data_IF_433336494962
#
_entry.id   IF_433336494962
#
_cell.length_a   1.000
_cell.length_b   1.000
_cell.length_c   1.000
_cell.angle_alpha   90.00
_cell.angle_beta   90.00
_cell.angle_gamma   90.00
#
_symmetry.space_group_name_H-M   'P 1'
#
loop_
_entity.id
_entity.type
_entity.pdbx_description
1 polymer ?
#
# COMPACT_ATOMS: atom_id res chain seq x y z
N UNK A 1 -28.72 8.88 -23.06
CA UNK A 1 -27.84 8.32 -24.37
C UNK A 1 -26.87 7.18 -23.36
N UNK A 2 -26.91 6.06 -23.81
CA UNK A 2 -26.24 5.20 -23.21
C UNK A 2 -25.62 4.43 -23.83
N UNK A 3 -23.97 4.64 -23.34
CA UNK A 3 -22.94 4.51 -24.62
C UNK A 3 -23.00 3.15 -24.05
N UNK A 4 -23.17 2.22 -24.96
CA UNK A 4 -23.08 0.82 -25.20
C UNK A 4 -21.14 1.06 -25.38
N UNK A 5 -20.55 0.89 -24.63
CA UNK A 5 -19.50 0.29 -24.68
C UNK A 5 -19.08 -1.09 -25.18
N UNK A 6 -18.57 -1.41 -26.16
CA UNK A 6 -18.24 -2.17 -26.44
C UNK A 6 -17.01 -3.68 -25.16
N UNK A 7 -17.49 -4.80 -25.11
CA UNK A 7 -17.14 -5.46 -24.07
C UNK A 7 -15.53 -5.29 -23.86
N UNK A 8 -14.39 -5.30 -24.63
CA UNK A 8 -13.20 -5.02 -24.42
C UNK A 8 -12.95 -3.42 -24.16
N UNK A 9 -13.49 -2.58 -24.68
CA UNK A 9 -13.77 -1.25 -24.20
C UNK A 9 -13.58 -0.73 -22.52
N UNK A 10 -14.74 -1.78 -22.62
CA UNK A 10 -15.59 -1.93 -20.48
C UNK A 10 -14.36 -2.47 -19.54
N UNK A 11 -13.46 -3.64 -20.29
CA UNK A 11 -12.63 -4.31 -19.27
C UNK A 11 -11.12 -2.98 -19.29
N UNK A 12 -11.09 -2.49 -20.59
CA UNK A 12 -10.06 -1.76 -20.71
C UNK A 12 -9.92 -0.82 -19.61
N UNK A 13 -11.14 0.12 -19.78
CA UNK A 13 -11.43 1.42 -18.95
C UNK A 13 -11.56 0.27 -17.38
N UNK A 14 -12.12 -0.31 -16.90
CA UNK A 14 -12.09 -0.61 -15.49
C UNK A 14 -10.53 -0.94 -15.32
N UNK A 15 -9.87 -1.60 -16.26
CA UNK A 15 -8.53 -2.14 -15.81
C UNK A 15 -7.59 -1.06 -15.16
N UNK A 16 -8.04 0.45 -16.05
CA UNK A 16 -7.22 1.27 -16.01
C UNK A 16 -7.91 2.35 -14.56
N UNK A 17 -9.12 2.15 -14.13
CA UNK A 17 -9.78 2.67 -13.44
C UNK A 17 -8.45 2.16 -12.14
N UNK A 18 -8.99 0.60 -12.49
CA UNK A 18 -8.40 0.27 -11.03
C UNK A 18 -7.06 0.51 -10.92
N UNK A 19 -5.82 0.22 -11.50
CA UNK A 19 -4.33 0.45 -11.57
C UNK A 19 -4.50 2.39 -11.01
N UNK A 20 -5.20 3.48 -11.94
CA UNK A 20 -5.09 4.21 -11.46
C UNK A 20 -5.23 4.51 -9.93
N UNK A 21 -6.11 3.94 -9.46
CA UNK A 21 -6.27 3.73 -7.96
C UNK A 21 -5.60 3.07 -7.22
N UNK A 22 -4.65 1.93 -7.61
CA UNK A 22 -3.92 1.51 -6.61
C UNK A 22 -2.61 2.48 -6.98
N UNK A 23 -2.27 3.38 -8.85
CA UNK A 23 -0.95 4.00 -8.47
C UNK A 23 -1.38 5.31 -7.44
N UNK A 24 -2.51 5.83 -7.16
CA UNK A 24 -3.00 6.96 -6.37
C UNK A 24 -2.62 6.62 -4.91
N UNK A 25 -2.85 5.32 -4.32
CA UNK A 25 -2.81 4.49 -3.16
C UNK A 25 -0.92 4.47 -2.85
N UNK A 26 -0.33 3.67 -4.24
CA UNK A 26 0.75 3.46 -3.53
C UNK A 26 1.96 4.77 -3.99
N UNK A 27 1.77 5.68 -4.38
CA UNK A 27 2.79 7.02 -4.66
C UNK A 27 2.68 7.13 -3.08
N UNK A 28 1.93 8.17 -2.60
CA UNK A 28 1.83 8.34 -1.41
C UNK A 28 2.28 7.23 -0.16
N UNK A 29 2.00 6.38 -0.31
CA UNK A 29 2.42 5.29 0.61
C UNK A 29 4.20 5.09 0.26
N UNK A 30 4.16 5.03 -0.82
CA UNK A 30 5.71 5.14 -0.74
C UNK A 30 6.97 6.09 -0.74
N UNK A 31 6.34 7.26 -1.05
CA UNK A 31 7.18 8.75 -0.59
C UNK A 31 7.27 8.74 0.59
N UNK A 32 5.73 8.35 1.46
CA UNK A 32 6.17 8.50 3.03
C UNK A 32 7.16 7.49 3.64
N UNK A 33 6.91 5.98 3.38
CA UNK A 33 7.77 5.20 3.75
C UNK A 33 9.38 5.12 2.91
N UNK A 34 10.06 5.96 1.81
CA UNK A 34 10.93 6.18 2.08
C UNK A 34 11.57 7.33 2.74
N UNK A 35 10.93 8.64 3.42
CA UNK A 35 11.74 9.41 3.82
C UNK A 35 11.47 8.78 5.17
N UNK A 36 10.72 8.28 6.29
CA UNK A 36 10.50 7.19 7.06
C UNK A 36 12.18 6.61 7.55
N UNK A 37 11.91 5.92 6.41
CA UNK A 37 13.26 4.45 6.33
C UNK A 37 14.67 4.72 5.97
N UNK A 38 15.04 6.10 5.08
CA UNK A 38 16.20 6.30 4.66
C UNK A 38 17.35 7.35 5.61
N UNK A 39 16.63 6.83 6.90
CA UNK A 39 17.88 7.32 8.10
C UNK A 39 18.05 5.90 8.83
N UNK A 40 17.50 4.69 8.28
CA UNK A 40 17.72 3.48 9.18
C UNK A 40 18.09 2.72 8.20
N UNK A 41 17.83 2.87 6.86
CA UNK A 41 18.26 1.81 5.62
C UNK A 41 18.74 2.06 4.87
N UNK A 42 19.48 3.74 4.89
CA UNK A 42 19.81 4.38 4.17
C UNK A 42 19.92 4.01 2.51
N UNK A 43 20.78 3.09 1.92
CA UNK A 43 20.61 2.70 0.37
C UNK A 43 19.42 1.89 0.23
N UNK A 44 19.12 1.16 1.23
CA UNK A 44 17.90 0.00 1.02
C UNK A 44 16.66 0.48 1.57
N UNK A 45 16.82 1.91 1.84
CA UNK A 45 14.75 2.52 2.06
C UNK A 45 14.34 2.90 1.18
N UNK A 46 14.66 2.46 -0.44
CA UNK A 46 13.76 2.69 -1.46
C UNK A 46 13.06 1.04 -1.85
N UNK A 47 13.84 0.82 -1.50
CA UNK A 47 13.51 -1.12 -1.76
C UNK A 47 12.68 -1.67 -0.75
N UNK A 48 12.78 -1.06 1.05
CA UNK A 48 11.90 -1.40 1.69
C UNK A 48 10.65 -0.50 1.60
N UNK A 49 11.13 0.97 1.52
CA UNK A 49 9.11 1.28 1.05
C UNK A 49 8.53 0.81 -0.34
N UNK A 50 9.33 0.12 -1.43
CA UNK A 50 8.63 -0.07 -2.32
C UNK A 50 8.14 -1.58 -2.07
N UNK A 51 8.08 -2.22 -1.11
CA UNK A 51 7.96 -3.19 -0.48
C UNK A 51 7.00 -3.29 0.42
N UNK A 52 6.86 -1.91 1.58
CA UNK A 52 5.54 -1.87 2.01
C UNK A 52 4.52 -1.15 1.21
N UNK A 53 4.56 -0.52 0.40
CA UNK A 53 3.74 0.10 -0.32
C UNK A 53 3.27 -1.03 -0.85
N UNK A 54 4.06 -1.80 -1.89
CA UNK A 54 3.64 -3.31 -2.86
C UNK A 54 2.40 -3.99 -1.20
N UNK A 55 2.84 -3.86 -0.66
CA UNK A 55 1.83 -4.71 0.95
C UNK A 55 0.76 -4.26 0.54
N UNK A 56 0.63 -2.96 1.19
CA UNK A 56 -0.44 -2.36 1.11
C UNK A 56 -1.45 -2.25 0.03
N UNK A 57 -0.60 -1.81 -1.10
CA UNK A 57 -1.54 -1.78 -2.65
C UNK A 57 -2.25 -2.98 -3.32
N UNK A 58 -1.63 -4.22 -2.61
CA UNK A 58 -1.91 -5.78 -3.23
C UNK A 58 -3.40 -5.81 -1.88
N UNK A 59 -2.85 -5.63 -0.78
CA UNK A 59 -4.64 -5.57 0.02
C UNK A 59 -5.41 -4.86 -0.23
N UNK A 60 -5.66 -3.57 -1.04
CA UNK A 60 -6.30 -3.53 -1.59
C UNK A 60 -6.99 -3.54 -2.70
N UNK A 61 -5.84 -4.33 -3.69
CA UNK A 61 -6.52 -4.40 -4.85
C UNK A 61 -7.16 -5.96 -4.27
N UNK A 62 -6.56 -6.89 -3.79
CA UNK A 62 -6.92 -7.99 -3.48
C UNK A 62 -8.14 -8.63 -2.20
N UNK A 63 -8.25 -7.82 -1.30
CA UNK A 63 -9.10 -8.10 0.17
C UNK A 63 -9.37 -6.90 0.35
N UNK A 64 -9.91 -6.18 -0.53
CA UNK A 64 -10.74 -4.69 -0.14
C UNK A 64 -11.90 -4.85 0.91
N UNK A 65 -12.77 -5.97 1.27
CA UNK A 65 -13.33 -5.94 2.41
C UNK A 65 -12.53 -5.67 3.54
N UNK A 66 -11.52 -6.34 4.02
CA UNK A 66 -10.33 -6.70 4.93
C UNK A 66 -9.67 -5.20 5.14
N UNK A 67 -8.83 -4.73 4.19
CA UNK A 67 -8.45 -3.54 3.92
C UNK A 67 -9.31 -2.19 4.22
N UNK A 68 -10.64 -1.88 3.91
CA UNK A 68 -11.32 -1.00 4.32
C UNK A 68 -11.56 -1.42 5.68
N UNK A 69 -11.56 -2.57 6.57
CA UNK A 69 -12.49 -2.89 7.40
C UNK A 69 -10.91 -2.20 8.54
N UNK A 70 -9.75 -2.13 8.03
CA UNK A 70 -8.22 -1.96 8.60
C UNK A 70 -8.26 -0.82 8.69
N UNK A 71 -8.34 -0.01 7.56
CA UNK A 71 -8.96 1.61 7.48
C UNK A 71 -9.89 2.15 8.45
N UNK A 72 -10.70 1.89 8.44
CA UNK A 72 -11.54 2.38 9.37
C UNK A 72 -10.97 2.01 10.64
N UNK A 73 -10.84 1.30 11.19
CA UNK A 73 -10.31 0.41 12.62
C UNK A 73 -8.92 1.94 13.11
N UNK A 74 -7.75 1.54 11.98
CA UNK A 74 -6.64 2.67 12.14
C UNK A 74 -6.93 3.87 12.64
N UNK A 75 -8.23 4.74 11.67
CA UNK A 75 -8.48 6.18 11.42
C UNK A 75 -9.38 6.37 12.49
N UNK A 76 -10.59 5.44 12.88
CA UNK A 76 -11.22 5.43 15.07
C UNK A 76 -10.34 5.42 16.00
N UNK A 77 -9.64 4.42 15.22
CA UNK A 77 -8.63 4.27 16.99
C UNK A 77 -7.80 5.34 17.25
N UNK A 78 -7.37 6.11 15.95
CA UNK A 78 -6.41 7.03 16.08
C UNK A 78 -7.32 8.84 16.48
N UNK A 79 -8.15 8.59 15.93
CA UNK A 79 -9.60 9.76 16.17
C UNK A 79 -9.78 9.56 17.74
N UNK A 80 -9.82 8.49 18.27
CA UNK A 80 -10.22 8.34 19.77
C UNK A 80 -9.29 8.81 20.94
N UNK A 81 -8.07 8.20 20.21
CA UNK A 81 -6.71 8.72 21.11
C UNK A 81 -6.14 10.46 20.87
N UNK A 82 -6.43 10.85 19.34
CA UNK A 82 -6.62 12.23 19.50
C UNK A 82 -7.53 13.25 19.98
N UNK A 83 -8.81 12.53 20.59
CA UNK A 83 -10.05 13.19 21.03
C UNK A 83 -9.56 12.89 22.65
N UNK A 84 -8.74 12.02 23.31
CA UNK A 84 -9.10 11.48 24.89
C UNK A 84 -7.81 11.68 25.62
N UNK A 85 -6.76 11.94 24.66
CA UNK A 85 -5.19 11.62 25.28
C UNK A 85 -4.43 12.73 24.18
N UNK A 86 -4.86 13.69 23.77
CA UNK A 86 -4.08 14.80 22.87
C UNK A 86 -2.74 14.73 23.05
N UNK A 87 -2.55 15.17 24.47
CA UNK A 87 -0.67 16.13 25.07
C UNK A 87 0.07 14.82 25.35
N UNK A 88 -0.54 13.34 25.08
CA UNK A 88 0.21 12.43 24.85
C UNK A 88 0.42 11.39 23.49
N UNK A 89 -0.40 11.54 22.62
CA UNK A 89 -0.59 10.99 21.62
C UNK A 89 0.51 11.11 21.01
N UNK A 90 1.83 10.30 21.08
CA UNK A 90 2.85 9.83 20.47
C UNK A 90 2.58 8.97 18.86
N UNK A 91 3.23 8.89 17.65
CA UNK A 91 3.21 8.02 17.15
C UNK A 91 2.97 6.99 17.15
N UNK A 92 4.00 6.50 18.08
CA UNK A 92 4.21 4.96 18.41
C UNK A 92 2.83 4.52 19.37
N UNK A 93 2.52 4.92 20.34
CA UNK A 93 0.97 5.08 21.01
C UNK A 93 0.55 4.88 20.07
N UNK A 94 0.13 5.16 18.88
CA UNK A 94 -1.21 5.80 17.75
C UNK A 94 -0.90 4.09 17.20
N UNK A 95 0.26 3.95 16.46
CA UNK A 95 0.48 2.65 15.60
C UNK A 95 0.55 1.29 16.52
N UNK A 96 1.07 1.81 17.34
CA UNK A 96 0.82 0.00 18.35
C UNK A 96 -0.65 0.01 19.12
N UNK A 97 -1.46 0.50 18.82
CA UNK A 97 -3.07 0.83 19.10
C UNK A 97 -3.45 0.23 17.76
N UNK A 98 -3.63 0.81 16.81
CA UNK A 98 -3.92 0.70 16.04
C UNK A 98 -3.41 -0.84 15.46
N UNK A 99 -2.23 -0.96 15.41
CA UNK A 99 -2.17 -2.33 14.92
C UNK A 99 -2.34 -3.60 15.81
N UNK A 100 -3.04 -3.10 17.08
CA UNK A 100 -3.06 -3.96 18.17
C UNK A 100 -4.39 -4.36 17.65
N UNK A 101 -5.32 -3.41 17.73
CA UNK A 101 -7.15 -3.24 17.27
C UNK A 101 -7.29 -3.80 16.06
N UNK A 102 -6.52 -3.68 14.82
CA UNK A 102 -6.44 -3.97 13.35
C UNK A 102 -6.34 -5.62 13.30
N UNK A 103 -5.18 -6.29 14.38
CA UNK A 103 -4.94 -7.70 14.08
C UNK A 103 -6.00 -8.34 15.00
N UNK A 104 -6.55 -7.63 16.55
CA UNK A 104 -7.78 -7.98 16.73
C UNK A 104 -8.74 -8.20 16.06
N UNK A 105 -9.01 -7.67 15.09
CA UNK A 105 -10.44 -7.62 14.21
C UNK A 105 -10.26 -8.07 13.38
N UNK A 106 -8.69 -8.72 12.63
CA UNK A 106 -8.42 -9.84 11.73
C UNK A 106 -9.18 -11.01 12.36
N UNK A 107 -8.69 -11.46 14.11
CA UNK A 107 -8.82 -12.37 14.67
C UNK A 107 -10.45 -13.00 15.55
N UNK A 108 -10.57 -11.53 14.93
CA UNK A 108 -12.08 -11.55 15.79
C UNK A 108 -13.40 -11.82 14.57
N UNK A 109 -12.69 -11.15 13.96
CA UNK A 109 -14.04 -11.30 12.42
C UNK A 109 -13.80 -12.23 11.33
N UNK A 110 -14.82 -13.01 10.81
CA UNK A 110 -14.73 -13.89 9.90
C UNK A 110 -15.10 -13.22 8.74
N UNK A 111 -14.42 -12.56 7.97
CA UNK A 111 -14.99 -12.16 6.44
C UNK A 111 -15.50 -13.15 5.46
N UNK A 112 -16.82 -12.52 5.02
CA UNK A 112 -17.91 -13.50 4.42
C UNK A 112 -17.39 -14.16 3.51
N UNK A 113 -16.54 -13.79 2.26
CA UNK A 113 -15.88 -14.42 1.05
C UNK A 113 -14.60 -15.25 2.69
N UNK A 114 -14.90 -17.12 2.14
CA UNK A 114 -14.02 -18.21 2.65
C UNK A 114 -12.08 -17.47 2.79
N UNK A 115 -12.02 -17.33 3.81
CA UNK A 115 -10.43 -17.14 3.86
C UNK A 115 -9.99 -15.61 3.42
N UNK A 116 -10.85 -15.03 3.01
CA UNK A 116 -9.86 -13.83 1.74
C UNK A 116 -9.14 -14.40 0.61
N UNK A 117 -9.14 -15.73 -0.14
CA UNK A 117 -8.42 -16.53 -0.61
C UNK A 117 -7.20 -16.11 -0.91
N UNK A 118 -6.10 -16.30 0.32
CA UNK A 118 -4.72 -15.83 0.15
C UNK A 118 -4.79 -14.17 0.19
N UNK A 119 -5.13 -13.25 1.02
CA UNK A 119 -4.38 -12.26 1.39
C UNK A 119 -3.09 -12.13 1.85
N UNK A 120 -2.75 -13.01 2.64
CA UNK A 120 -1.37 -13.44 3.04
C UNK A 120 -0.58 -13.82 1.87
N UNK A 121 -0.10 -14.60 0.85
CA UNK A 121 -0.14 -14.99 -0.17
C UNK A 121 -0.06 -13.27 -1.41
N UNK A 122 -1.10 -12.85 -1.57
CA UNK A 122 -0.95 -11.68 -2.43
C UNK A 122 -0.47 -10.81 -1.77
N UNK A 123 -0.38 -10.35 -0.52
CA UNK A 123 0.11 -9.17 -0.09
C UNK A 123 1.53 -9.66 -0.19
N UNK A 124 2.08 -10.66 0.36
CA UNK A 124 3.53 -11.27 0.25
C UNK A 124 3.93 -10.85 -1.27
N UNK A 125 3.07 -11.29 -2.12
CA UNK A 125 3.66 -11.00 -3.40
C UNK A 125 4.08 -9.62 -3.54
N UNK A 126 2.59 -8.77 -3.23
CA UNK A 126 3.01 -7.42 -3.06
C UNK A 126 4.22 -6.49 -2.56
N UNK A 127 5.02 -7.53 -1.52
CA UNK A 127 5.45 -6.46 -0.75
C UNK A 127 6.77 -7.57 -1.57
N UNK A 128 7.10 -8.39 -2.06
CA UNK A 128 8.16 -9.46 -2.87
C UNK A 128 8.67 -8.49 -4.16
N UNK A 129 7.63 -8.40 -5.26
CA UNK A 129 7.47 -7.60 -6.14
C UNK A 129 7.57 -6.34 -5.91
N UNK A 130 7.49 -5.39 -4.70
CA UNK A 130 8.20 -4.20 -4.57
C UNK A 130 9.13 -4.19 -4.27
N UNK A 131 9.85 -5.24 -3.00
CA UNK A 131 11.39 -5.15 -3.12
C UNK A 131 11.80 -5.76 -4.54
N UNK A 132 11.25 -6.52 -5.05
CA UNK A 132 12.04 -6.60 -6.65
C UNK A 132 12.31 -5.08 -6.96
N UNK A 133 11.20 -4.52 -7.79
CA UNK A 133 10.98 -3.48 -8.33
C UNK A 133 11.93 -2.42 -7.49
N UNK A 134 11.43 -2.21 -6.37
CA UNK A 134 12.60 -0.70 -5.70
C UNK A 134 14.13 -1.37 -5.56
N UNK A 135 14.54 -3.01 -5.35
CA UNK A 135 15.76 -3.52 -4.82
C UNK A 135 16.43 -3.32 -7.03
N UNK A 136 15.78 -3.31 -7.89
CA UNK A 136 16.08 -2.67 -9.60
C UNK A 136 16.28 -0.85 -9.42
N UNK A 137 15.79 -0.08 -8.98
CA UNK A 137 15.85 1.36 -8.76
C UNK A 137 17.06 1.39 -7.71
N UNK A 138 17.10 0.54 -6.48
CA UNK A 138 18.25 1.36 -5.58
C UNK A 138 19.40 0.49 -6.35
N UNK A 139 19.74 -0.42 -6.96
CA UNK A 139 20.86 -0.88 -8.24
C UNK A 139 21.61 -0.08 -8.78
N UNK A 140 20.15 0.78 -9.56
CA UNK A 140 20.67 2.07 -10.75
C UNK A 140 20.93 3.16 -9.73
N UNK A 141 20.32 3.22 -8.41
CA UNK A 141 21.01 4.28 -7.97
C UNK A 141 22.60 4.76 -7.87
N UNK A 142 22.92 3.23 -6.94
CA UNK A 142 23.87 2.77 -6.35
C UNK A 142 24.79 3.14 -7.84
N UNK A 143 24.56 2.56 -9.34
CA UNK A 143 25.11 2.52 -10.25
C UNK A 143 25.54 4.33 -10.65
N UNK A 144 25.30 5.59 -10.12
CA UNK A 144 25.35 6.71 -10.61
C UNK A 144 24.17 7.45 -11.28
N UNK A 145 22.58 6.74 -11.13
CA UNK A 145 21.76 7.55 -11.73
C UNK A 145 20.74 8.09 -11.21
N UNK A 146 20.81 9.46 -11.30
CA UNK A 146 20.17 10.29 -10.19
C UNK A 146 19.03 10.39 -10.57
N UNK A 147 17.85 9.89 -9.64
CA UNK A 147 16.50 9.65 -9.94
C UNK A 147 15.63 10.48 -9.47
N UNK A 148 14.69 11.39 -9.92
CA UNK A 148 13.24 12.66 -9.18
C UNK A 148 12.78 10.93 -9.00
N UNK A 149 12.03 11.74 -7.80
CA UNK A 149 10.86 10.92 -7.12
C UNK A 149 9.48 10.54 -8.14
N UNK A 150 9.26 11.05 -9.13
CA UNK A 150 8.07 11.10 -10.28
C UNK A 150 8.76 9.90 -10.69
N UNK A 151 9.75 10.16 -11.54
CA UNK A 151 10.22 8.92 -12.21
C UNK A 151 10.74 7.34 -11.20
N UNK A 152 11.08 7.48 -10.15
CA UNK A 152 10.77 6.31 -9.19
C UNK A 152 9.35 6.14 -9.25
N UNK A 153 8.77 7.17 -8.65
CA UNK A 153 7.20 6.38 -8.25
C UNK A 153 6.51 6.04 -9.90
N UNK A 154 6.87 6.28 -10.93
CA UNK A 154 6.21 5.86 -12.49
C UNK A 154 6.75 4.50 -12.47
N UNK A 155 8.20 4.39 -11.78
CA UNK A 155 8.80 2.73 -12.39
C UNK A 155 8.00 1.88 -11.94
N UNK A 156 7.88 2.29 -10.20
CA UNK A 156 7.41 1.29 -9.12
C UNK A 156 5.91 1.05 -9.69
N UNK A 157 5.13 1.95 -9.71
CA UNK A 157 4.03 1.51 -10.02
C UNK A 157 3.97 0.74 -11.34
N UNK A 158 4.20 0.84 -12.41
CA UNK A 158 4.08 0.12 -13.70
C UNK A 158 4.74 -1.13 -13.20
N UNK A 159 6.58 -1.30 -12.92
CA UNK A 159 6.97 -2.30 -12.93
C UNK A 159 6.61 -3.35 -11.50
N UNK A 160 6.40 -3.01 -10.50
CA UNK A 160 5.53 -3.51 -9.52
C UNK A 160 4.50 -4.09 -9.96
N UNK A 161 3.58 -3.73 -10.57
CA UNK A 161 2.02 -3.85 -11.31
C UNK A 161 2.29 -4.94 -11.96
N UNK A 162 3.27 -4.87 -13.01
CA UNK A 162 3.47 -6.34 -14.29
C UNK A 162 3.82 -7.45 -13.42
N UNK A 163 4.84 -7.06 -12.33
CA UNK A 163 5.58 -8.14 -11.75
C UNK A 163 4.49 -8.97 -10.80
N UNK A 164 3.83 -8.14 -9.92
CA UNK A 164 2.88 -8.60 -8.75
C UNK A 164 1.64 -9.97 -9.72
N UNK A 165 1.38 -9.19 -10.96
CA UNK A 165 0.24 -9.34 -11.61
C UNK A 165 0.47 -11.10 -12.56
N UNK A 166 1.67 -10.86 -13.17
CA UNK A 166 2.66 -11.90 -13.58
C UNK A 166 2.63 -13.00 -12.71
N UNK A 167 3.11 -12.51 -11.18
CA UNK A 167 3.79 -13.45 -10.26
C UNK A 167 2.45 -14.09 -9.39
N UNK A 168 1.42 -13.01 -9.20
CA UNK A 168 0.79 -13.58 -7.61
C UNK A 168 -0.13 -14.91 -8.45
N UNK A 169 -0.88 -15.05 -9.75
CA UNK A 169 -1.13 -16.85 -9.27
C UNK A 169 -0.26 -17.85 -9.22
N UNK A 170 0.78 -17.69 -9.88
CA UNK A 170 1.84 -18.84 -9.18
C UNK A 170 1.81 -19.06 -7.99
N UNK A 171 2.71 -17.59 -6.76
CA UNK A 171 3.20 -17.62 -5.59
C UNK A 171 1.57 -17.76 -5.02
N UNK A 172 0.82 -18.07 -5.01
CA UNK A 172 -0.83 -18.08 -4.80
C UNK A 172 -1.07 -19.91 -4.68
N UNK A 173 -0.69 -20.25 -5.90
CA UNK A 173 -0.58 -21.71 -5.80
C UNK A 173 -0.09 -22.55 -5.03
N UNK A 174 1.13 -21.86 -4.63
CA UNK A 174 2.33 -22.46 -3.96
C UNK A 174 1.93 -22.48 -2.69
N UNK A 175 1.43 -21.58 -2.33
CA UNK A 175 0.76 -20.89 -1.05
C UNK A 175 -0.25 -21.75 -0.30
N UNK A 176 -1.23 -22.35 -1.11
CA UNK A 176 -1.89 -23.01 -0.99
C UNK A 176 -1.76 -24.32 0.30
N UNK A 177 -0.32 -24.52 0.25
CA UNK A 177 0.11 -25.20 1.25
C UNK A 177 0.25 -24.73 2.91
N UNK A 178 0.04 -23.73 2.87
CA UNK A 178 -0.08 -23.05 4.12
C UNK A 178 -0.97 -23.75 5.15
N UNK A 179 -1.22 -24.17 6.26
CA UNK A 179 -1.79 -24.91 7.23
C UNK A 179 -3.03 -24.32 7.80
N UNK A 180 -4.19 -23.76 7.46
CA UNK A 180 -5.04 -23.27 7.66
C UNK A 180 -5.48 -22.75 9.09
N UNK A 181 -5.01 -23.43 9.72
CA UNK A 181 -4.39 -22.59 11.35
C UNK A 181 -3.52 -21.48 11.77
N UNK A 182 -3.04 -20.92 10.29
CA UNK A 182 -2.42 -19.87 10.16
C UNK A 182 -2.50 -18.47 9.92
N UNK A 183 -4.23 -18.80 9.25
CA UNK A 183 -5.11 -18.39 8.28
C UNK A 183 -5.44 -16.61 9.20
N UNK A 184 -5.84 -16.60 10.72
CA UNK A 184 -6.67 -16.02 11.18
C UNK A 184 -5.60 -14.75 11.82
N UNK A 185 -3.76 -15.07 11.85
CA UNK A 185 -2.94 -14.85 12.72
C UNK A 185 -2.52 -13.88 11.38
N UNK A 186 -2.41 -14.27 10.58
CA UNK A 186 -1.82 -13.72 9.02
C UNK A 186 -2.52 -12.89 8.56
N UNK A 187 -3.43 -12.95 8.71
CA UNK A 187 -4.91 -11.91 8.05
C UNK A 187 -4.78 -10.92 9.06
N UNK A 188 -4.99 -11.15 10.48
CA UNK A 188 -5.08 -10.48 11.18
C UNK A 188 -3.42 -9.61 11.12
N UNK A 189 -2.26 -9.86 10.81
CA UNK A 189 -0.76 -9.30 10.90
C UNK A 189 -1.14 -8.05 9.70
N UNK A 190 -1.82 -8.42 8.43
CA UNK A 190 -1.84 -7.53 7.15
C UNK A 190 -3.00 -6.34 7.70
N UNK A 191 -3.83 -6.77 8.38
CA UNK A 191 -5.11 -5.87 9.03
C UNK A 191 -4.32 -4.75 9.80
N UNK A 192 -3.96 -5.23 11.04
CA UNK A 192 -3.05 -4.52 11.56
C UNK A 192 -1.62 -3.48 11.05
N UNK A 193 -1.10 -4.29 9.79
CA UNK A 193 -0.24 -3.33 9.15
C UNK A 193 -1.04 -2.04 8.62
N UNK A 194 -2.04 -2.92 7.80
CA UNK A 194 -2.91 -1.30 7.12
C UNK A 194 -3.28 -0.82 8.23
N UNK A 195 -4.04 -0.69 9.00
CA UNK A 195 -4.35 0.00 10.10
C UNK A 195 -3.72 0.66 10.89
N UNK A 196 -1.69 0.99 11.11
CA UNK A 196 -1.14 1.57 11.45
C UNK A 196 -0.44 2.66 10.29
N UNK A 197 -0.68 2.26 8.89
CA UNK A 197 -0.72 3.00 7.94
C UNK A 197 -1.47 4.16 8.02
N UNK A 198 -3.09 3.65 8.00
CA UNK A 198 -4.15 4.87 8.30
C UNK A 198 -4.06 5.41 9.48
N UNK A 199 -4.01 5.35 10.46
CA UNK A 199 -3.49 5.87 11.70
C UNK A 199 -2.47 6.51 12.09
N UNK A 200 -1.47 6.32 11.44
CA UNK A 200 -0.10 6.80 11.08
C UNK A 200 -0.23 8.36 10.26
N UNK A 201 -1.61 7.81 8.87
CA UNK A 201 -2.47 9.11 8.35
C UNK A 201 -2.40 9.91 9.04
N UNK A 202 -3.74 9.58 9.85
CA UNK A 202 -4.38 10.25 10.70
C UNK A 202 -4.07 11.43 11.42
N UNK A 203 -2.95 10.55 11.79
CA UNK A 203 -2.18 11.13 13.25
C UNK A 203 -1.39 12.28 12.79
N UNK A 204 -0.38 12.46 11.62
CA UNK A 204 0.42 13.08 11.15
C UNK A 204 -0.70 14.15 10.50
N UNK A 205 -1.83 14.27 9.98
CA UNK A 205 -2.21 15.38 9.53
C UNK A 205 -3.12 15.99 10.51
N UNK A 206 -3.38 15.22 11.34
CA UNK A 206 -3.27 16.29 12.53
C UNK A 206 -2.78 17.34 13.55
N UNK A 207 -1.64 16.42 13.78
CA UNK A 207 -0.08 16.90 14.58
C UNK A 207 0.37 18.13 13.27
N UNK A 208 0.61 18.06 12.17
CA UNK A 208 1.00 19.39 11.56
C UNK A 208 -0.18 20.61 11.20
N UNK A 209 -1.19 20.16 11.60
CA UNK A 209 -2.60 21.74 11.48
C UNK A 209 -2.53 21.31 12.74
N UNK A 210 -2.51 21.30 14.56
CA UNK A 210 -2.50 21.76 15.41
C UNK A 210 -1.22 22.71 16.05
N UNK A 211 -0.35 22.91 14.88
CA UNK A 211 1.33 23.59 15.07
C UNK A 211 2.25 22.71 15.96
N UNK A 212 1.81 21.67 16.47
CA UNK A 212 2.66 20.56 17.68
C UNK A 212 4.00 20.74 17.17
N UNK A 213 5.02 21.67 17.65
CA UNK A 213 6.19 21.75 17.57
C UNK A 213 7.12 20.27 18.14
N UNK A 214 6.98 19.36 17.83
CA UNK A 214 7.64 18.02 18.67
C UNK A 214 9.01 17.92 17.67
N UNK A 215 10.12 17.26 18.11
CA UNK A 215 11.14 17.16 17.25
C UNK A 215 11.03 15.60 16.56
N UNK A 216 9.36 15.72 16.00
CA UNK A 216 9.59 14.17 15.63
C UNK A 216 9.56 13.91 14.30
N UNK A 217 10.72 13.08 14.14
CA UNK A 217 10.99 12.60 12.63
C UNK A 217 10.20 12.57 11.60
N UNK A 218 8.97 11.83 11.93
CA UNK A 218 7.99 11.89 10.63
C UNK A 218 6.80 12.94 10.91
N UNK A 219 6.89 13.80 11.49
CA UNK A 219 6.59 15.31 11.54
C UNK A 219 7.15 15.96 10.44
N UNK A 220 8.83 15.90 9.99
CA UNK A 220 9.72 16.41 9.26
C UNK A 220 9.42 15.67 8.00
N UNK A 221 9.22 14.32 7.86
CA UNK A 221 9.26 13.73 6.74
C UNK A 221 7.96 14.34 5.97
N UNK A 222 6.61 14.09 6.67
CA UNK A 222 5.54 14.62 6.49
C UNK A 222 5.63 16.19 5.96
N UNK A 223 6.55 17.11 6.71
CA UNK A 223 6.41 18.45 5.77
C UNK A 223 7.19 18.31 4.65
N UNK A 224 8.19 17.76 5.04
CA UNK A 224 9.28 17.86 3.39
C UNK A 224 8.64 17.11 2.46
N UNK A 225 7.76 15.69 2.16
CA UNK A 225 7.25 15.40 1.37
C UNK A 225 5.65 15.75 0.59
N UNK A 226 5.14 16.67 1.20
CA UNK A 226 4.11 17.55 0.94
C UNK A 226 4.20 18.01 0.12
N UNK A 227 5.34 18.98 -0.13
CA UNK A 227 5.28 19.68 -1.88
C UNK A 227 5.61 18.80 -2.74
N UNK A 228 5.73 17.24 -2.53
CA UNK A 228 6.24 16.43 -3.97
C UNK A 228 4.74 15.73 -4.00
N UNK A 229 3.81 15.05 -2.83
CA UNK A 229 3.15 14.88 -2.76
C UNK A 229 1.93 15.11 -3.96
N UNK A 230 1.34 16.08 -4.38
CA UNK A 230 0.48 16.29 -5.64
C UNK A 230 1.20 15.88 -7.01
N UNK A 231 2.52 15.45 -7.21
CA UNK A 231 2.91 15.49 -8.14
C UNK A 231 3.72 13.85 -8.09
N UNK A 232 3.22 13.10 -7.03
CA UNK A 232 3.76 11.91 -6.88
C UNK A 232 2.56 11.28 -7.27
N UNK A 233 1.41 11.64 -6.45
CA UNK A 233 -0.19 11.04 -6.75
C UNK A 233 -0.54 11.39 -7.51
N UNK A 234 -0.24 12.07 -8.78
CA UNK A 234 -0.73 12.39 -9.95
C UNK A 234 0.28 11.49 -11.59
N UNK A 235 1.66 11.62 -10.95
CA UNK A 235 2.54 10.50 -11.43
C UNK A 235 1.83 9.01 -11.33
N UNK A 236 1.65 8.75 -9.75
CA UNK A 236 1.16 7.33 -9.65
C UNK A 236 -0.05 6.66 -10.23
N UNK A 237 -1.24 7.97 -10.66
CA UNK A 237 -2.35 7.62 -11.25
C UNK A 237 -2.20 7.51 -12.70
N UNK A 238 -1.11 8.36 -13.69
CA UNK A 238 -0.66 8.04 -14.55
C UNK A 238 -0.24 7.11 -15.45
N UNK A 239 0.71 6.41 -14.48
CA UNK A 239 1.42 5.70 -14.72
C UNK A 239 0.66 3.89 -14.17
N UNK A 240 -0.14 4.24 -13.37
CA UNK A 240 -1.18 3.39 -12.83
C UNK A 240 -2.22 2.91 -14.21
N UNK A 241 -3.36 3.78 -14.95
CA UNK A 241 -3.34 4.08 -16.33
C UNK A 241 -2.91 3.56 -17.21
N UNK A 242 -1.87 3.76 -17.35
CA UNK A 242 -0.51 3.10 -18.45
C UNK A 242 -0.43 1.59 -18.12
N UNK A 243 -0.05 1.55 -16.90
CA UNK A 243 0.05 0.05 -17.10
C UNK A 243 -1.37 -1.09 -16.48
N UNK A 244 -2.96 -0.47 -16.41
CA UNK A 244 -4.11 -1.35 -16.44
C UNK A 244 -3.92 -1.79 -17.72
N UNK A 245 -3.76 -0.61 -18.60
CA UNK A 245 -4.02 -0.23 -20.19
C UNK A 245 -3.47 -1.46 -20.66
N UNK A 246 -1.86 -1.50 -20.17
CA UNK A 246 -1.17 -2.46 -21.21
C UNK A 246 -1.21 -4.17 -20.85
N UNK A 247 -1.67 -4.11 -19.30
CA UNK A 247 -2.15 -5.12 -18.91
C UNK A 247 -3.57 -6.08 -19.34
N UNK A 248 -4.23 -4.87 -19.92
CA UNK A 248 -5.26 -5.46 -20.77
C UNK A 248 -5.04 -5.97 -22.39
N UNK A 249 -4.70 -5.23 -22.62
CA UNK A 249 -3.54 -5.25 -23.83
C UNK A 249 -2.98 -6.32 -24.67
N UNK A 250 -2.09 -6.94 -23.57
CA UNK A 250 -1.15 -7.97 -23.46
C UNK A 250 -2.08 -9.52 -22.54
N UNK A 251 -3.34 -9.34 -22.64
CA UNK A 251 -4.73 -9.68 -21.86
C UNK A 251 -3.67 -10.68 -20.58
N UNK A 252 -3.12 -10.52 -19.68
CA UNK A 252 -3.03 -10.80 -18.45
C UNK A 252 -4.00 -11.29 -17.68
N UNK A 253 -4.06 -12.51 -17.18
CA UNK A 253 -5.19 -12.21 -15.73
C UNK A 253 -5.81 -11.17 -14.88
N UNK A 254 -7.02 -11.25 -14.19
CA UNK A 254 -7.36 -11.22 -13.72
C UNK A 254 -6.62 -11.83 -11.97
N UNK A 255 -6.95 -10.53 -11.15
CA UNK A 255 -6.04 -11.54 -9.44
C UNK A 255 -7.90 -11.51 -8.92
N UNK A 256 -9.04 -10.78 -9.15
CA UNK A 256 -9.98 -10.68 -8.12
C UNK A 256 -11.09 -12.01 -8.51
N UNK A 257 -10.54 -13.20 -9.52
CA UNK A 257 -10.61 -14.56 -9.60
C UNK A 257 -10.12 -15.64 -8.63
N UNK A 258 -8.82 -15.32 -8.07
CA UNK A 258 -8.32 -16.05 -7.28
C UNK A 258 -9.04 -15.77 -5.44
#
# INVERSE_FOLDING_TARGET
MSIALLPVTRQLLMRAILWALIGAIYAPVFVVLEGLLAPFLVDFALAAAAAGAGVIGAAYYSARQAALAASVVGVMATLFVLMTFYDEATFIHVALLCGALGMLTGLAFKFPSRCTENVVGKSLVGGLSGLVSGGILTALVLGGLELSPLIAVAFLVSVNGVIYVASVRHVVGMTGLLPRRWCPLAEGVVIGAVAIFFGGCVWAFTSTLSGYDRQDLFLHVIESTATVMPLAVACGVSSGVVTGVLLELFDFDWVDDL
#
